data_IF_216844968549
#
_entry.id   IF_216844968549
#
_cell.length_a   1.000
_cell.length_b   1.000
_cell.length_c   1.000
_cell.angle_alpha   90.00
_cell.angle_beta   90.00
_cell.angle_gamma   90.00
#
_symmetry.space_group_name_H-M   'P 1'
#
loop_
_entity.id
_entity.type
_entity.pdbx_description
1 polymer ?
#
# COMPACT_ATOMS: atom_id res chain seq x y z
N UNK A 1 37.40 -6.34 30.85
CA UNK A 1 35.93 -5.80 29.99
C UNK A 1 37.11 -5.58 28.38
N UNK A 2 37.11 -6.60 27.32
CA UNK A 2 37.59 -6.14 26.15
C UNK A 2 36.49 -5.04 25.23
N UNK A 3 36.88 -3.77 25.08
CA UNK A 3 36.21 -3.04 23.94
C UNK A 3 35.40 -4.34 22.79
N UNK A 4 34.75 -3.56 22.15
CA UNK A 4 34.31 -4.19 21.17
C UNK A 4 34.37 -3.43 20.24
N UNK A 5 34.88 -3.76 19.01
CA UNK A 5 35.68 -2.75 18.13
C UNK A 5 34.37 -1.85 16.88
N UNK A 6 34.81 -0.98 17.04
CA UNK A 6 33.78 0.48 16.71
C UNK A 6 33.92 -0.37 15.23
N UNK A 7 32.68 0.11 14.64
CA UNK A 7 32.37 -0.34 13.05
C UNK A 7 33.26 0.90 11.95
N UNK A 8 33.95 1.28 11.88
CA UNK A 8 34.84 1.81 10.82
C UNK A 8 34.09 2.29 9.38
N UNK A 9 34.00 0.70 8.76
CA UNK A 9 32.93 0.70 7.76
C UNK A 9 31.58 1.59 8.07
N UNK A 10 30.75 1.35 8.77
CA UNK A 10 29.24 2.03 8.55
C UNK A 10 30.04 3.57 9.09
N UNK A 11 30.49 4.19 9.38
CA UNK A 11 30.68 5.43 9.91
C UNK A 11 31.55 6.45 8.65
N UNK A 12 32.54 6.05 7.58
CA UNK A 12 32.72 6.12 6.48
C UNK A 12 31.80 5.86 5.35
N UNK A 13 30.48 5.54 5.61
CA UNK A 13 29.87 5.15 4.21
C UNK A 13 28.82 6.63 4.51
N UNK A 14 28.45 6.59 5.91
CA UNK A 14 27.83 7.97 6.15
C UNK A 14 28.06 8.94 5.79
N UNK A 15 29.35 9.55 6.08
CA UNK A 15 30.01 10.57 6.13
C UNK A 15 30.18 10.84 4.24
N UNK A 16 30.63 9.22 3.47
CA UNK A 16 30.70 9.88 2.12
C UNK A 16 28.91 10.41 1.40
N UNK A 17 27.90 9.85 2.31
CA UNK A 17 26.71 10.33 1.68
C UNK A 17 26.70 11.60 2.33
N UNK A 18 26.90 12.28 3.33
CA UNK A 18 26.84 13.86 3.51
C UNK A 18 27.62 14.64 2.50
N UNK A 19 29.28 14.00 2.44
CA UNK A 19 29.73 14.63 1.53
C UNK A 19 29.01 14.87 -0.09
N UNK A 20 28.87 13.62 -0.43
CA UNK A 20 27.93 13.77 -1.85
C UNK A 20 26.76 14.71 -2.00
N UNK A 21 25.81 14.43 -0.76
CA UNK A 21 24.82 15.51 -0.17
C UNK A 21 24.82 16.69 -0.73
N UNK A 22 26.14 17.72 0.00
CA UNK A 22 27.10 18.70 -0.20
C UNK A 22 27.62 19.16 -1.17
N UNK A 23 27.99 17.94 -2.26
CA UNK A 23 28.35 18.67 -3.34
C UNK A 23 26.89 18.82 -4.24
N UNK A 24 25.97 18.34 -4.18
CA UNK A 24 24.94 18.63 -4.75
C UNK A 24 24.52 19.63 -4.89
N UNK A 25 24.13 19.83 -3.24
CA UNK A 25 23.71 21.29 -3.12
C UNK A 25 24.37 22.34 -3.69
N UNK A 26 26.00 22.41 -3.23
CA UNK A 26 26.84 23.27 -4.61
C UNK A 26 26.86 23.58 -5.78
N UNK A 27 26.33 22.03 -6.13
CA UNK A 27 26.20 22.26 -7.89
C UNK A 27 24.89 22.75 -8.31
N UNK A 28 23.88 22.28 -7.38
CA UNK A 28 22.49 23.12 -7.63
C UNK A 28 22.52 24.62 -7.72
N UNK A 29 23.33 25.29 -6.87
CA UNK A 29 23.67 26.79 -7.13
C UNK A 29 24.85 27.34 -7.70
N UNK A 30 25.15 26.47 -8.71
CA UNK A 30 25.99 26.52 -9.91
C UNK A 30 25.22 26.52 -11.66
N UNK A 31 25.43 27.28 -12.57
CA UNK A 31 25.27 27.25 -13.87
C UNK A 31 25.92 25.84 -14.56
N UNK A 32 25.27 26.02 -15.28
CA UNK A 32 25.87 24.69 -16.34
C UNK A 32 27.36 25.23 -17.00
N UNK A 33 28.43 24.50 -17.76
CA UNK A 33 29.59 25.14 -17.70
C UNK A 33 30.70 25.83 -16.47
N UNK A 34 29.81 25.67 -15.05
CA UNK A 34 30.36 26.34 -14.08
C UNK A 34 31.77 25.61 -13.79
N UNK A 35 32.37 25.95 -13.50
CA UNK A 35 34.10 25.36 -12.59
C UNK A 35 33.98 24.94 -11.55
N UNK A 36 34.19 23.79 -11.22
CA UNK A 36 33.71 23.75 -9.52
C UNK A 36 35.09 23.78 -8.85
N UNK A 37 35.01 24.19 -8.12
CA UNK A 37 36.70 24.58 -6.89
C UNK A 37 37.21 23.18 -6.96
N UNK A 38 38.68 23.49 -6.95
CA UNK A 38 39.30 22.57 -7.06
C UNK A 38 39.39 21.04 -5.97
N UNK A 39 39.34 19.93 -6.05
CA UNK A 39 39.81 18.72 -5.12
C UNK A 39 40.31 18.76 -3.95
N UNK A 40 41.59 20.07 -3.59
CA UNK A 40 42.13 20.64 -2.94
C UNK A 40 41.28 21.42 -1.67
N UNK A 41 40.83 22.19 -2.78
CA UNK A 41 39.55 23.53 -2.15
C UNK A 41 38.32 22.96 -1.49
N UNK A 42 38.17 21.94 -1.87
CA UNK A 42 36.71 20.81 -1.43
C UNK A 42 36.72 20.18 -0.53
N UNK A 43 37.91 20.16 -0.34
CA UNK A 43 37.93 19.03 0.75
C UNK A 43 38.39 19.84 2.02
N UNK A 44 39.05 20.97 1.95
CA UNK A 44 39.19 21.79 2.56
C UNK A 44 37.70 22.29 3.42
N UNK A 45 36.76 22.28 2.43
CA UNK A 45 35.47 23.17 2.84
C UNK A 45 34.52 22.45 3.18
N UNK A 46 34.56 21.26 2.74
CA UNK A 46 33.76 19.95 3.26
C UNK A 46 34.19 19.14 4.37
N UNK A 47 35.57 19.40 5.13
CA UNK A 47 36.21 18.74 6.09
C UNK A 47 36.36 17.67 5.69
N UNK A 48 36.83 17.09 4.84
CA UNK A 48 37.24 15.57 4.25
C UNK A 48 37.91 15.67 3.15
N UNK A 49 38.57 14.34 3.10
CA UNK A 49 39.37 13.54 2.71
C UNK A 49 39.44 13.77 1.28
N UNK A 50 40.35 14.15 0.79
CA UNK A 50 40.83 13.98 -1.02
C UNK A 50 39.90 13.08 -1.50
N UNK A 51 40.56 11.91 -1.24
CA UNK A 51 39.74 10.72 -1.48
C UNK A 51 38.11 10.30 -1.52
N UNK A 52 37.42 10.87 -0.67
CA UNK A 52 35.99 10.97 -0.09
C UNK A 52 35.67 11.71 -1.39
N UNK A 53 36.52 13.32 -1.62
CA UNK A 53 35.92 14.20 -2.56
C UNK A 53 35.57 13.74 -3.91
N UNK A 54 37.02 12.90 -4.03
CA UNK A 54 37.35 12.69 -5.56
C UNK A 54 36.82 11.33 -6.19
N UNK A 55 35.99 10.52 -5.24
CA UNK A 55 34.47 9.42 -4.84
C UNK A 55 33.39 10.40 -5.51
N UNK A 56 33.44 10.99 -4.84
CA UNK A 56 31.96 11.94 -4.83
C UNK A 56 32.11 12.64 -6.12
N UNK A 57 32.92 13.44 -6.24
CA UNK A 57 33.17 14.04 -8.31
C UNK A 57 32.59 12.61 -9.11
N UNK A 58 33.78 11.52 -8.88
CA UNK A 58 33.38 10.71 -10.24
C UNK A 58 32.19 10.10 -10.54
N UNK A 59 31.57 9.62 -8.95
CA UNK A 59 29.98 9.37 -8.90
C UNK A 59 29.25 10.27 -9.99
N UNK A 60 29.21 11.53 -9.12
CA UNK A 60 28.38 12.43 -9.93
C UNK A 60 28.89 12.78 -11.80
N UNK A 61 30.09 12.36 -11.44
CA UNK A 61 30.56 12.34 -13.03
C UNK A 61 29.56 11.31 -14.30
N UNK A 62 29.76 9.99 -13.22
CA UNK A 62 29.27 8.96 -14.20
C UNK A 62 27.32 9.41 -14.46
N UNK A 63 27.07 9.79 -12.84
CA UNK A 63 25.74 10.25 -12.73
C UNK A 63 25.59 11.52 -14.18
N UNK A 64 26.32 12.13 -14.92
CA UNK A 64 26.19 13.37 -15.92
C UNK A 64 25.86 14.35 -15.05
N UNK A 65 25.95 14.44 -13.97
CA UNK A 65 25.75 16.14 -13.46
C UNK A 65 27.13 16.60 -13.28
N UNK A 66 28.24 15.91 -13.76
CA UNK A 66 29.70 16.78 -14.11
C UNK A 66 30.55 16.50 -15.22
N UNK A 67 31.21 17.05 -15.78
CA UNK A 67 32.29 16.52 -16.83
C UNK A 67 33.56 17.57 -16.54
N UNK A 68 34.74 15.93 -16.13
CA UNK A 68 35.48 15.88 -16.23
C UNK A 68 36.67 16.53 -17.01
N UNK A 69 37.34 17.62 -17.51
CA UNK A 69 38.33 17.95 -19.03
C UNK A 69 39.56 18.12 -18.29
N UNK A 70 40.40 17.04 -19.11
CA UNK A 70 41.90 16.50 -18.97
C UNK A 70 42.78 17.96 -18.82
N UNK A 71 43.28 18.41 -17.63
CA UNK A 71 43.70 19.45 -17.30
C UNK A 71 43.06 21.02 -17.13
N UNK A 72 42.04 21.06 -17.59
CA UNK A 72 40.45 22.34 -17.08
C UNK A 72 40.22 22.11 -16.01
N UNK A 73 39.93 20.99 -15.19
CA UNK A 73 39.61 20.80 -14.41
C UNK A 73 37.88 19.80 -14.34
N UNK A 74 36.84 20.09 -13.31
CA UNK A 74 35.88 19.55 -13.48
C UNK A 74 34.54 20.50 -13.48
N UNK A 75 34.03 20.65 -14.45
CA UNK A 75 33.24 21.22 -14.94
C UNK A 75 31.30 20.59 -14.55
N UNK A 76 30.51 21.98 -14.24
CA UNK A 76 28.99 21.23 -13.81
C UNK A 76 28.48 21.03 -15.41
N UNK A 77 28.33 19.77 -16.15
CA UNK A 77 27.63 19.68 -17.14
C UNK A 77 26.37 19.35 -17.62
N UNK A 78 25.86 19.49 -16.26
CA UNK A 78 24.05 19.82 -16.58
C UNK A 78 23.34 20.21 -15.18
N UNK A 79 22.82 21.58 -15.38
CA UNK A 79 22.03 22.10 -14.23
C UNK A 79 20.62 20.96 -14.49
N UNK A 80 20.65 20.18 -13.74
CA UNK A 80 19.34 19.79 -13.51
C UNK A 80 17.72 20.84 -13.52
N UNK A 81 18.08 21.59 -14.30
CA UNK A 81 16.39 22.65 -14.27
C UNK A 81 15.21 21.59 -14.95
N UNK A 82 15.06 20.94 -13.03
CA UNK A 82 13.89 19.94 -12.85
C UNK A 82 14.38 19.12 -12.09
N UNK A 83 13.87 19.23 -10.41
CA UNK A 83 13.79 18.07 -9.74
C UNK A 83 15.45 17.52 -9.14
N UNK A 84 16.11 18.62 -8.14
CA UNK A 84 15.64 18.38 -7.15
C UNK A 84 14.68 18.64 -6.14
N UNK A 85 13.72 18.58 -7.05
CA UNK A 85 12.17 18.69 -6.15
C UNK A 85 12.60 17.93 -5.08
N UNK A 86 12.84 18.82 -3.48
CA UNK A 86 12.04 18.13 -2.14
C UNK A 86 11.02 17.52 -1.99
N UNK A 87 10.25 17.17 -3.52
CA UNK A 87 9.04 16.32 -3.35
C UNK A 87 9.40 14.83 -2.59
N UNK A 88 8.20 15.03 -1.38
CA UNK A 88 8.62 13.50 -0.69
C UNK A 88 7.61 12.77 -2.18
N UNK A 89 8.43 11.36 -1.91
CA UNK A 89 7.93 10.15 -2.72
C UNK A 89 7.11 9.07 -2.18
N UNK A 90 5.53 8.93 -2.55
CA UNK A 90 4.72 8.70 -1.48
C UNK A 90 4.74 6.89 -1.90
N UNK A 91 4.38 6.02 -1.48
CA UNK A 91 4.28 5.01 -2.44
C UNK A 91 2.69 4.22 -2.15
N UNK A 92 2.10 4.01 -2.89
CA UNK A 92 0.91 3.47 -2.80
C UNK A 92 0.99 1.79 -3.36
N UNK A 93 0.66 0.97 -2.59
CA UNK A 93 0.36 -0.23 -2.56
C UNK A 93 -0.63 -1.14 -2.62
N UNK A 94 -1.21 -1.71 -3.90
CA UNK A 94 -2.86 -1.66 -3.76
C UNK A 94 -2.73 -3.49 -4.24
N UNK A 95 -3.55 -4.05 -3.72
CA UNK A 95 -3.66 -6.02 -4.13
C UNK A 95 -4.35 -6.22 -5.39
N UNK A 96 -4.94 -5.30 -6.24
CA UNK A 96 -5.33 -5.34 -7.76
C UNK A 96 -5.46 -4.43 -8.16
N UNK A 97 -4.76 -3.42 -8.86
CA UNK A 97 -5.64 -1.91 -9.33
C UNK A 97 -6.35 -2.27 -10.34
N UNK A 98 -6.57 -3.49 -11.10
CA UNK A 98 -7.88 -3.71 -12.06
C UNK A 98 -9.65 -3.34 -11.23
N UNK A 99 -9.34 -4.02 -10.44
CA UNK A 99 -9.97 -3.74 -8.94
C UNK A 99 -11.03 -1.96 -8.72
N UNK A 100 -11.97 -1.30 -9.39
CA UNK A 100 -12.44 -0.09 -9.30
C UNK A 100 -12.31 0.35 -8.01
N UNK A 101 -12.20 -0.10 -7.08
CA UNK A 101 -11.71 0.54 -5.52
C UNK A 101 -10.40 0.93 -5.89
N UNK A 102 -9.85 0.18 -5.98
CA UNK A 102 -8.48 0.93 -6.00
C UNK A 102 -8.23 1.80 -7.07
N UNK A 103 -8.47 2.01 -8.09
CA UNK A 103 -8.64 2.54 -9.29
C UNK A 103 -8.86 3.98 -8.69
N UNK A 104 -10.00 4.34 -7.95
CA UNK A 104 -10.76 5.28 -6.96
C UNK A 104 -9.61 5.75 -6.19
N UNK A 105 -9.22 4.70 -5.55
CA UNK A 105 -8.24 5.23 -4.13
C UNK A 105 -6.77 5.78 -4.43
N UNK A 106 -6.24 5.03 -5.92
CA UNK A 106 -5.03 5.61 -6.37
C UNK A 106 -5.17 6.93 -6.98
N UNK A 107 -6.64 7.47 -7.57
CA UNK A 107 -6.93 8.74 -7.64
C UNK A 107 -6.52 9.69 -6.73
N UNK A 108 -7.24 9.53 -5.63
CA UNK A 108 -7.45 10.26 -4.19
C UNK A 108 -6.10 10.29 -3.72
N UNK A 109 -5.29 9.30 -3.26
CA UNK A 109 -4.53 9.43 -3.30
C UNK A 109 -2.43 10.55 -3.86
N UNK A 110 -3.17 10.33 -5.47
CA UNK A 110 -2.76 10.96 -6.12
C UNK A 110 -2.63 12.49 -6.31
N UNK A 111 -4.21 12.61 -6.21
CA UNK A 111 -4.57 14.41 -5.78
C UNK A 111 -4.00 14.76 -4.57
N UNK A 112 -3.99 13.88 -3.21
CA UNK A 112 -3.61 14.49 -2.47
C UNK A 112 -2.48 14.81 -2.15
N UNK A 113 -1.66 13.88 -2.85
CA UNK A 113 -0.20 13.65 -3.10
C UNK A 113 0.70 15.48 -3.76
N UNK A 114 -0.32 15.45 -4.78
CA UNK A 114 -0.41 16.62 -5.78
C UNK A 114 -0.24 18.03 -5.24
N UNK A 115 -1.32 18.40 -4.45
CA UNK A 115 -1.74 18.86 -3.55
C UNK A 115 -0.21 19.82 -2.80
N UNK A 116 0.68 18.45 -2.16
CA UNK A 116 1.99 18.61 -1.50
C UNK A 116 2.75 18.40 -2.15
N UNK A 117 2.84 18.69 -3.47
CA UNK A 117 4.22 18.27 -4.13
C UNK A 117 4.99 17.46 -3.96
N UNK A 118 4.62 16.18 -3.59
CA UNK A 118 4.58 15.32 -3.58
C UNK A 118 4.33 14.26 -4.84
N UNK A 119 5.54 13.26 -4.73
CA UNK A 119 5.68 12.12 -6.19
C UNK A 119 4.91 10.94 -5.86
N UNK A 120 3.82 10.10 -6.48
CA UNK A 120 3.49 9.02 -5.98
C UNK A 120 3.56 7.67 -7.02
N UNK A 121 4.24 6.53 -6.12
CA UNK A 121 4.94 5.50 -7.09
C UNK A 121 3.84 4.29 -6.60
N UNK A 122 2.70 4.09 -7.23
CA UNK A 122 1.78 3.23 -7.51
C UNK A 122 2.27 1.65 -8.19
N UNK A 123 2.07 0.91 -6.71
CA UNK A 123 2.95 -0.88 -6.70
C UNK A 123 1.44 -1.55 -6.72
N UNK A 124 1.43 -2.53 -7.80
CA UNK A 124 0.29 -3.65 -7.76
C UNK A 124 1.13 -4.90 -7.51
N UNK A 125 0.91 -5.34 -6.26
CA UNK A 125 0.79 -6.82 -5.62
C UNK A 125 0.44 -7.72 -6.33
N UNK A 126 -0.58 -7.82 -6.80
CA UNK A 126 -1.48 -8.99 -7.61
C UNK A 126 -2.23 -9.92 -6.49
N UNK A 127 -2.42 -9.53 -5.39
CA UNK A 127 -3.00 -10.43 -4.09
C UNK A 127 -1.91 -11.27 -3.40
N UNK A 128 -0.21 -10.43 -3.60
CA UNK A 128 0.50 -11.56 -3.47
C UNK A 128 1.10 -11.16 -2.57
N UNK A 129 1.37 -11.25 -1.23
CA UNK A 129 1.86 -11.15 -0.40
C UNK A 129 3.61 -11.23 -0.73
N UNK A 130 4.32 -12.34 -1.19
CA UNK A 130 5.52 -12.09 -1.20
C UNK A 130 6.01 -10.70 -2.19
N UNK A 131 5.54 -10.45 -3.22
CA UNK A 131 5.21 -9.61 -4.02
C UNK A 131 5.34 -8.21 -3.50
N UNK A 132 4.39 -8.09 -2.42
CA UNK A 132 4.31 -7.14 -1.36
C UNK A 132 5.36 -6.50 -0.72
N UNK A 133 5.81 -7.67 0.20
CA UNK A 133 6.96 -7.55 0.51
C UNK A 133 8.30 -7.31 0.01
N UNK A 134 8.69 -7.65 -1.35
CA UNK A 134 9.74 -7.11 -2.17
C UNK A 134 9.53 -5.80 -2.98
N UNK A 135 8.27 -5.40 -2.88
CA UNK A 135 8.20 -3.67 -3.22
C UNK A 135 8.51 -2.85 -1.54
N UNK A 136 7.86 -3.10 -0.56
CA UNK A 136 8.50 -2.60 0.25
C UNK A 136 10.02 -2.42 0.88
N UNK A 137 10.68 -3.91 0.91
CA UNK A 137 12.07 -3.71 0.92
C UNK A 137 12.97 -3.13 0.10
N UNK A 138 12.11 -3.08 -1.20
CA UNK A 138 13.24 -2.10 -2.60
C UNK A 138 13.09 -0.76 -2.14
N UNK A 139 11.61 -0.42 -2.04
CA UNK A 139 11.92 0.78 -2.31
C UNK A 139 12.01 1.19 -0.47
N UNK A 140 12.57 1.01 0.24
CA UNK A 140 12.89 1.18 1.72
C UNK A 140 14.12 1.23 1.48
N UNK A 141 14.99 0.29 0.48
CA UNK A 141 16.40 0.68 0.20
C UNK A 141 16.61 2.25 -1.04
N UNK A 142 15.38 2.02 -1.91
CA UNK A 142 15.35 2.90 -2.62
C UNK A 142 15.49 5.09 -1.88
N UNK A 143 15.07 4.59 -0.72
CA UNK A 143 14.82 6.17 -0.15
C UNK A 143 13.32 6.72 -0.13
N UNK A 144 12.45 5.73 0.32
CA UNK A 144 11.07 5.97 0.03
C UNK A 144 10.50 6.98 1.25
N UNK A 145 9.64 8.25 1.14
CA UNK A 145 9.53 8.94 2.21
C UNK A 145 7.96 8.63 3.08
N UNK A 146 7.10 7.49 2.63
CA UNK A 146 6.26 6.94 3.18
C UNK A 146 5.51 5.94 2.52
N UNK A 147 4.52 5.21 2.79
CA UNK A 147 3.74 3.88 2.41
C UNK A 147 2.32 4.61 3.00
N UNK A 148 1.18 4.14 1.78
CA UNK A 148 -0.08 3.99 1.68
C UNK A 148 -0.13 2.34 1.19
N UNK A 149 -0.52 1.22 1.96
CA UNK A 149 -0.59 0.11 1.93
C UNK A 149 -1.99 -0.60 1.96
N UNK A 150 -2.36 -0.83 1.19
CA UNK A 150 -4.02 -2.02 1.39
C UNK A 150 -3.23 -3.58 1.62
N UNK A 151 -3.28 -3.89 2.61
CA UNK A 151 -2.90 -5.29 2.95
C UNK A 151 -3.49 -6.41 2.05
N UNK A 152 -2.27 -7.06 1.59
CA UNK A 152 -2.91 -8.64 1.13
C UNK A 152 -2.87 -9.47 2.37
N UNK A 153 -4.25 -9.67 2.31
CA UNK A 153 -4.82 -10.60 3.39
C UNK A 153 -3.53 -12.31 3.16
N UNK A 154 -3.04 -12.47 3.65
CA UNK A 154 -2.29 -14.27 3.75
C UNK A 154 -3.01 -15.02 4.80
N UNK A 155 -2.70 -16.28 3.28
CA UNK A 155 -3.48 -17.23 4.55
C UNK A 155 -3.24 -17.62 6.23
N UNK A 156 -1.68 -17.43 6.26
CA UNK A 156 -1.10 -17.29 7.67
C UNK A 156 -0.80 -15.72 8.07
N UNK A 157 -1.59 -15.48 9.50
CA UNK A 157 -1.58 -14.02 9.54
C UNK A 157 -0.02 -14.13 9.81
N UNK A 158 0.50 -14.95 10.49
CA UNK A 158 2.06 -14.72 11.17
C UNK A 158 3.01 -14.59 9.80
N UNK A 159 2.83 -14.43 8.42
CA UNK A 159 3.91 -14.36 6.91
C UNK A 159 3.96 -12.82 7.03
N UNK A 160 2.86 -12.00 7.12
CA UNK A 160 3.11 -10.34 7.22
C UNK A 160 2.69 -10.25 8.50
N UNK A 161 3.39 -10.27 9.37
CA UNK A 161 3.63 -9.91 10.60
C UNK A 161 5.07 -9.52 10.67
N UNK A 162 6.21 -10.14 10.02
CA UNK A 162 7.29 -10.29 10.03
C UNK A 162 7.50 -8.62 9.53
N UNK A 163 6.60 -8.64 8.24
CA UNK A 163 7.34 -7.44 6.86
C UNK A 163 6.75 -6.30 7.93
N UNK A 164 5.61 -6.35 8.35
CA UNK A 164 5.04 -4.83 9.19
C UNK A 164 5.92 -4.55 10.26
N UNK A 165 6.11 -5.51 11.40
CA UNK A 165 7.22 -5.20 12.22
C UNK A 165 8.86 -4.36 11.98
N UNK A 166 9.24 -5.40 10.95
CA UNK A 166 10.42 -4.33 9.67
C UNK A 166 9.60 -2.97 9.70
N UNK A 167 9.10 -2.92 8.93
CA UNK A 167 8.68 -1.44 8.51
C UNK A 167 8.38 -1.08 9.87
N UNK A 168 7.73 -0.90 10.70
CA UNK A 168 7.52 -0.45 12.01
C UNK A 168 9.21 0.26 12.94
N UNK A 169 10.14 -0.52 12.28
CA UNK A 169 11.45 -0.16 12.98
C UNK A 169 12.26 0.70 11.86
N UNK A 170 11.77 0.55 10.58
CA UNK A 170 12.93 1.45 9.81
C UNK A 170 12.46 3.32 9.98
N UNK A 171 11.29 3.63 10.85
CA UNK A 171 10.72 4.54 11.05
C UNK A 171 10.37 5.58 9.67
N UNK A 172 9.85 4.78 9.03
CA UNK A 172 9.32 5.03 7.54
C UNK A 172 7.95 5.41 7.88
N UNK A 173 7.52 6.35 7.65
CA UNK A 173 6.13 6.85 8.21
C UNK A 173 5.03 5.77 6.57
N UNK A 174 3.62 4.94 7.59
CA UNK A 174 3.16 4.71 6.73
C UNK A 174 1.62 4.57 7.35
N UNK A 175 0.34 4.54 6.61
CA UNK A 175 -0.63 3.75 6.84
C UNK A 175 -1.56 3.14 6.33
N UNK A 176 -2.47 2.26 6.84
CA UNK A 176 -3.02 1.38 6.39
C UNK A 176 -4.30 1.73 5.38
N UNK A 177 -4.66 1.43 4.74
CA UNK A 177 -6.20 1.97 3.56
C UNK A 177 -6.72 0.47 3.47
N UNK A 178 -8.27 0.86 3.61
CA UNK A 178 -9.19 0.00 3.72
C UNK A 178 -9.23 -1.12 4.32
N UNK A 179 -7.86 -2.11 4.53
CA UNK A 179 -7.98 -3.20 5.82
C UNK A 179 -6.94 -2.89 6.62
N UNK A 180 -6.72 -3.58 7.76
CA UNK A 180 -5.57 -3.67 9.22
C UNK A 180 -4.75 -5.14 8.93
N UNK A 181 -3.67 -5.21 9.43
CA UNK A 181 -3.00 -6.42 10.06
C UNK A 181 -3.41 -6.37 11.61
N UNK A 182 -3.90 -7.82 11.67
CA UNK A 182 -3.99 -7.96 13.19
C UNK A 182 -2.19 -8.30 14.18
N UNK A 183 -2.26 -7.43 15.00
CA UNK A 183 -1.22 -7.28 15.73
C UNK A 183 -0.14 -6.22 15.58
N UNK A 184 -0.73 -5.55 14.75
CA UNK A 184 0.21 -4.24 13.67
C UNK A 184 -0.87 -3.12 14.22
N UNK A 185 -0.23 -2.24 15.10
CA UNK A 185 -0.27 -0.53 15.55
C UNK A 185 -0.30 0.49 14.17
N UNK A 186 -0.45 0.30 13.81
CA UNK A 186 -0.26 1.63 12.38
C UNK A 186 -1.74 2.64 12.59
N UNK A 187 -1.51 3.64 12.09
CA UNK A 187 -2.78 4.56 11.66
C UNK A 187 -3.44 3.67 10.40
N UNK A 188 -4.67 3.57 10.35
CA UNK A 188 -5.65 3.20 8.98
C UNK A 188 -6.83 4.35 8.60
N UNK A 189 -7.16 4.44 7.58
CA UNK A 189 -7.90 5.08 6.36
C UNK A 189 -8.79 3.67 6.10
N UNK A 190 -10.39 3.87 6.40
CA UNK A 190 -10.83 2.23 5.84
C UNK A 190 -12.44 3.08 6.51
N UNK A 191 -13.47 2.32 5.55
CA UNK A 191 -14.81 2.79 5.80
C UNK A 191 -15.09 1.86 6.77
N UNK A 192 -16.29 2.37 7.35
CA UNK A 192 -17.10 1.81 8.95
C UNK A 192 -17.65 0.62 8.20
N UNK A 193 -16.85 -0.51 7.87
CA UNK A 193 -17.98 -1.71 7.34
C UNK A 193 -18.85 -2.42 8.62
N UNK A 194 -18.82 -2.17 9.45
CA UNK A 194 -20.22 -3.16 10.27
C UNK A 194 -21.05 -2.02 10.17
N UNK A 195 -21.35 -0.35 10.33
CA UNK A 195 -22.01 0.40 9.56
C UNK A 195 -22.99 0.00 8.38
N UNK A 196 -21.77 0.10 7.95
CA UNK A 196 -22.18 -0.60 5.92
C UNK A 196 -23.09 -1.89 5.91
N UNK A 197 -22.52 -3.08 6.98
CA UNK A 197 -23.59 -4.00 6.74
C UNK A 197 -25.26 -4.08 7.51
N UNK A 198 -24.77 -2.86 8.49
CA UNK A 198 -26.06 -2.51 9.28
C UNK A 198 -27.22 -1.34 8.42
N UNK A 199 -26.38 -0.71 7.51
CA UNK A 199 -27.40 -0.02 6.67
C UNK A 199 -28.12 -1.11 5.42
N UNK A 200 -26.97 -1.86 4.90
CA UNK A 200 -27.47 -2.15 3.89
C UNK A 200 -28.78 -3.56 3.99
N UNK A 201 -28.73 -4.07 5.34
CA UNK A 201 -29.40 -5.47 5.29
C UNK A 201 -31.00 -3.98 6.22
N UNK A 202 -30.66 -2.95 7.03
CA UNK A 202 -31.79 -2.26 7.36
C UNK A 202 -32.39 -1.78 6.30
N UNK A 203 -31.84 -1.74 4.89
CA UNK A 203 -32.45 -1.11 4.22
C UNK A 203 -33.56 -1.89 3.26
N UNK A 204 -32.90 -3.45 3.37
CA UNK A 204 -33.66 -4.42 2.73
C UNK A 204 -35.10 -4.82 3.84
N UNK A 205 -34.60 -5.13 5.26
CA UNK A 205 -35.73 -4.54 6.01
C UNK A 205 -36.86 -3.59 5.94
N UNK A 206 -36.77 -2.79 5.46
CA UNK A 206 -37.50 -1.63 5.38
C UNK A 206 -38.31 -2.02 4.20
N UNK A 207 -37.64 -2.75 2.99
CA UNK A 207 -38.67 -2.95 2.07
C UNK A 207 -39.80 -4.41 2.18
N UNK A 208 -39.57 -4.82 3.42
CA UNK A 208 -40.14 -5.98 3.81
C UNK A 208 -39.51 -7.29 3.38
N UNK A 209 -38.15 -7.57 3.35
CA UNK A 209 -37.47 -9.14 3.02
C UNK A 209 -37.06 -9.23 4.69
N UNK A 210 -37.54 -10.09 5.07
CA UNK A 210 -37.24 -11.21 6.02
C UNK A 210 -36.57 -12.24 6.04
N UNK A 211 -36.20 -12.84 4.98
CA UNK A 211 -35.27 -13.92 4.60
C UNK A 211 -33.97 -13.72 3.47
N UNK A 212 -33.77 -12.93 4.53
CA UNK A 212 -32.30 -12.60 4.04
C UNK A 212 -31.00 -12.76 3.87
N UNK A 213 -30.34 -13.56 2.84
CA UNK A 213 -28.96 -14.84 3.06
C UNK A 213 -27.72 -13.48 2.96
N UNK A 214 -26.64 -13.59 3.57
CA UNK A 214 -25.50 -13.11 3.52
C UNK A 214 -24.31 -13.60 3.42
N UNK A 215 -23.26 -13.78 2.37
CA UNK A 215 -22.65 -14.12 1.41
C UNK A 215 -21.44 -13.12 1.60
N UNK A 216 -20.13 -13.62 2.45
CA UNK A 216 -18.73 -13.15 2.18
C UNK A 216 -17.37 -14.15 2.29
N UNK A 217 -16.25 -13.97 2.30
CA UNK A 217 -15.45 -14.23 2.73
C UNK A 217 -14.98 -14.06 3.84
N UNK A 218 -14.22 -15.46 4.83
CA UNK A 218 -14.55 -15.19 6.02
C UNK A 218 -12.96 -14.39 6.42
N UNK A 219 -11.94 -15.25 5.50
CA UNK A 219 -11.00 -14.20 6.08
C UNK A 219 -10.52 -12.72 6.12
N UNK A 220 -11.32 -12.19 5.41
CA UNK A 220 -11.33 -11.05 5.43
C UNK A 220 -12.03 -9.87 6.85
N UNK A 221 -11.32 -9.37 7.55
CA UNK A 221 -12.03 -8.75 8.44
C UNK A 221 -12.87 -7.88 8.16
N UNK A 222 -13.44 -7.06 7.06
CA UNK A 222 -14.59 -6.43 6.61
C UNK A 222 -15.52 -7.07 6.49
N UNK A 223 -15.52 -8.61 6.41
CA UNK A 223 -16.46 -9.49 6.17
C UNK A 223 -17.22 -9.92 7.41
N UNK A 224 -16.48 -9.70 8.51
CA UNK A 224 -16.53 -9.80 9.84
C UNK A 224 -17.76 -9.01 10.41
N UNK A 225 -16.98 -7.44 9.93
CA UNK A 225 -17.55 -6.35 10.69
C UNK A 225 -18.80 -6.35 10.25
N UNK A 226 -18.52 -6.27 8.45
CA UNK A 226 -20.29 -6.59 7.34
C UNK A 226 -21.27 -7.32 8.22
N UNK A 227 -21.20 -8.66 8.13
CA UNK A 227 -21.41 -9.57 8.91
C UNK A 227 -22.45 -9.08 10.49
N UNK A 228 -21.25 -8.58 11.22
CA UNK A 228 -21.74 -8.10 12.80
C UNK A 228 -23.03 -7.25 12.11
N UNK A 229 -23.01 -6.10 11.32
CA UNK A 229 -24.04 -5.39 10.89
C UNK A 229 -25.06 -6.13 10.39
N UNK A 230 -24.73 -6.96 9.76
CA UNK A 230 -26.01 -7.44 9.18
C UNK A 230 -26.75 -8.13 10.01
N UNK A 231 -26.01 -8.94 11.35
CA UNK A 231 -26.50 -9.65 12.19
C UNK A 231 -27.63 -8.32 13.20
N UNK A 232 -26.58 -7.38 13.59
CA UNK A 232 -27.06 -6.29 14.27
C UNK A 232 -28.57 -5.49 13.70
N UNK A 233 -28.44 -5.38 12.31
CA UNK A 233 -29.92 -5.12 12.32
C UNK A 233 -31.00 -6.09 11.67
N UNK A 234 -31.15 -7.21 11.71
CA UNK A 234 -31.42 -8.35 12.27
C UNK A 234 -32.78 -8.72 13.23
N UNK A 235 -31.17 -8.17 14.37
CA UNK A 235 -31.30 -7.78 15.96
C UNK A 235 -32.63 -7.01 15.85
N UNK A 236 -32.13 -5.59 15.34
CA UNK A 236 -33.13 -4.37 16.35
C UNK A 236 -34.46 -4.58 15.29
N UNK A 237 -34.68 -5.26 13.74
CA UNK A 237 -35.83 -5.13 13.60
C UNK A 237 -36.64 -7.15 14.01
N UNK A 238 -36.52 -7.35 14.86
CA UNK A 238 -36.72 -8.56 15.67
C UNK A 238 -36.84 -9.69 14.50
N UNK A 239 -35.92 -9.96 13.54
CA UNK A 239 -35.74 -10.60 12.31
C UNK A 239 -35.14 -11.91 13.22
N UNK A 240 -35.34 -13.15 13.35
CA UNK A 240 -34.52 -14.35 13.67
C UNK A 240 -33.82 -14.77 13.10
N UNK A 241 -32.56 -14.60 13.94
CA UNK A 241 -31.11 -15.04 12.93
C UNK A 241 -30.69 -16.44 12.31
N UNK A 242 -30.83 -16.42 11.57
CA UNK A 242 -30.67 -18.14 10.78
C UNK A 242 -29.29 -18.53 10.20
N UNK A 243 -28.11 -19.38 10.77
CA UNK A 243 -27.26 -19.50 10.82
C UNK A 243 -26.83 -20.28 9.13
N UNK A 244 -28.30 -20.77 8.53
CA UNK A 244 -27.49 -21.23 7.10
C UNK A 244 -27.51 -20.57 6.30
N UNK A 245 -28.27 -19.09 6.31
CA UNK A 245 -28.35 -18.18 5.96
C UNK A 245 -26.79 -17.28 6.03
N UNK A 246 -26.23 -17.41 6.68
CA UNK A 246 -25.14 -16.95 6.69
C UNK A 246 -23.66 -18.11 6.09
N UNK A 247 -23.23 -17.45 5.07
CA UNK A 247 -21.87 -18.36 4.51
C UNK A 247 -21.15 -17.28 4.33
N UNK A 248 -20.01 -17.66 4.89
CA UNK A 248 -18.87 -17.56 5.55
C UNK A 248 -17.61 -18.22 4.84
N UNK A 249 -17.35 -18.35 3.81
CA UNK A 249 -16.41 -19.62 2.52
C UNK A 249 -14.98 -18.70 3.05
N UNK A 250 -14.34 -19.70 3.43
CA UNK A 250 -12.56 -19.12 3.68
C UNK A 250 -12.16 -18.88 2.88
N UNK A 251 -12.05 -20.06 1.92
CA UNK A 251 -10.83 -20.26 0.45
C UNK A 251 -11.81 -20.47 -0.61
N UNK A 252 -13.27 -20.77 -0.97
CA UNK A 252 -13.85 -21.36 -1.94
C UNK A 252 -13.44 -19.77 -2.78
N UNK A 253 -13.99 -20.17 -4.02
CA UNK A 253 -13.84 -19.40 -5.29
C UNK A 253 -15.02 -18.89 -4.97
N UNK A 254 -15.84 -17.30 -5.59
CA UNK A 254 -16.76 -16.74 -5.35
C UNK A 254 -18.00 -17.42 -6.21
N UNK A 255 -18.16 -17.95 -7.15
CA UNK A 255 -18.62 -19.02 -7.65
C UNK A 255 -19.18 -20.13 -6.50
N UNK A 256 -18.05 -20.81 -6.64
CA UNK A 256 -18.84 -21.80 -5.39
C UNK A 256 -19.42 -21.77 -3.88
N UNK A 257 -18.68 -20.01 -3.85
CA UNK A 257 -20.00 -19.56 -2.47
C UNK A 257 -21.37 -19.56 -2.60
N UNK A 258 -21.77 -18.38 -4.27
CA UNK A 258 -22.65 -18.43 -4.84
C UNK A 258 -23.71 -20.11 -4.99
N UNK A 259 -23.05 -21.03 -5.61
CA UNK A 259 -23.45 -22.17 -5.58
C UNK A 259 -23.81 -22.87 -4.47
N UNK A 260 -23.55 -22.64 -3.40
CA UNK A 260 -23.29 -22.91 -1.87
C UNK A 260 -24.76 -22.32 -1.55
N UNK A 261 -25.12 -21.52 -1.46
CA UNK A 261 -26.52 -20.73 -1.83
C UNK A 261 -27.42 -20.92 -2.83
N UNK A 262 -27.25 -21.19 -4.09
CA UNK A 262 -28.21 -21.95 -4.41
C UNK A 262 -28.69 -23.03 -3.94
N UNK A 263 -27.78 -23.80 -4.01
CA UNK A 263 -28.20 -25.39 -3.18
C UNK A 263 -29.12 -25.46 -2.50
N UNK A 264 -28.38 -24.47 -1.01
CA UNK A 264 -29.55 -24.57 -0.03
C UNK A 264 -31.01 -23.95 -0.41
N UNK A 265 -31.11 -23.10 -1.42
CA UNK A 265 -32.56 -22.37 -1.96
C UNK A 265 -33.04 -23.80 -2.29
N UNK A 266 -32.44 -24.58 -3.16
CA UNK A 266 -33.41 -25.40 -3.69
C UNK A 266 -33.57 -27.21 -2.87
N UNK A 267 -32.70 -27.05 -1.65
CA UNK A 267 -32.99 -27.66 -0.79
C UNK A 267 -34.16 -27.34 0.19
N UNK A 268 -34.75 -25.93 -0.33
CA UNK A 268 -35.96 -25.85 0.22
C UNK A 268 -35.20 -24.33 1.38
N UNK A 269 -34.41 -23.98 1.63
CA UNK A 269 -34.15 -22.55 2.55
C UNK A 269 -34.47 -21.43 2.08
N UNK A 270 -35.75 -20.75 2.48
CA UNK A 270 -36.53 -19.28 2.05
C UNK A 270 -35.85 -18.54 1.95
N UNK A 271 -34.47 -18.01 1.27
CA UNK A 271 -34.63 -16.82 0.70
C UNK A 271 -35.00 -15.82 -0.18
N UNK A 272 -35.16 -14.52 -0.09
CA UNK A 272 -36.06 -13.61 -0.64
C UNK A 272 -35.18 -12.47 -1.19
N UNK A 273 -34.04 -12.16 -0.20
CA UNK A 273 -33.00 -11.02 -0.71
C UNK A 273 -31.83 -11.72 -0.61
N UNK A 274 -30.90 -11.06 -0.75
CA UNK A 274 -29.00 -11.44 -0.35
C UNK A 274 -28.58 -10.43 -0.41
N UNK A 275 -27.25 -10.22 0.07
CA UNK A 275 -26.23 -8.91 1.05
C UNK A 275 -24.76 -9.90 0.69
N UNK A 276 -24.65 -9.24 -0.55
CA UNK A 276 -23.29 -9.55 -1.25
C UNK A 276 -21.87 -8.79 -0.31
N UNK A 277 -20.98 -9.53 -0.25
CA UNK A 277 -19.75 -9.02 0.34
C UNK A 277 -19.55 -7.85 -0.41
N UNK A 278 -19.62 -7.67 -1.90
CA UNK A 278 -19.20 -6.74 -2.75
C UNK A 278 -20.13 -7.22 -3.74
N UNK A 279 -19.78 -5.63 -4.59
CA UNK A 279 -21.01 -5.84 -6.45
C UNK A 279 -20.19 -7.53 -7.23
N UNK A 280 -18.55 -7.54 -6.76
CA UNK A 280 -18.34 -8.48 -7.66
C UNK A 280 -19.18 -10.14 -7.35
N UNK A 281 -19.24 -10.16 -5.66
CA UNK A 281 -20.03 -11.42 -5.59
C UNK A 281 -21.68 -11.20 -5.91
N UNK A 282 -22.28 -9.99 -6.24
CA UNK A 282 -23.53 -9.94 -6.37
C UNK A 282 -23.48 -10.46 -7.88
N UNK A 283 -22.41 -10.22 -8.71
CA UNK A 283 -22.39 -9.77 -10.28
C UNK A 283 -22.29 -11.43 -10.36
N UNK A 284 -21.28 -12.25 -10.07
CA UNK A 284 -21.64 -13.62 -9.65
C UNK A 284 -22.47 -14.46 -9.38
N UNK A 285 -23.38 -14.15 -8.54
CA UNK A 285 -24.75 -14.40 -8.15
C UNK A 285 -25.26 -14.60 -8.99
N UNK A 286 -25.71 -13.56 -9.67
CA UNK A 286 -26.55 -13.35 -11.12
C UNK A 286 -26.14 -14.08 -12.32
N UNK A 287 -24.84 -14.22 -12.63
CA UNK A 287 -24.59 -14.94 -13.68
C UNK A 287 -24.57 -16.54 -13.55
N UNK A 288 -24.25 -17.05 -12.25
CA UNK A 288 -25.10 -18.30 -11.87
C UNK A 288 -26.17 -18.84 -11.72
N UNK A 289 -27.24 -17.74 -11.38
CA UNK A 289 -28.69 -18.17 -10.98
C UNK A 289 -29.35 -17.75 -12.10
N UNK A 290 -29.12 -18.34 -13.33
CA UNK A 290 -29.48 -18.17 -14.61
C UNK A 290 -31.05 -19.49 -14.54
N UNK A 291 -32.29 -18.50 -15.19
CA UNK A 291 -33.49 -19.53 -15.27
C UNK A 291 -34.21 -19.69 -14.97
N UNK A 292 -34.41 -19.17 -13.23
CA UNK A 292 -35.71 -19.72 -12.28
C UNK A 292 -35.40 -19.55 -11.28
N UNK A 293 -34.65 -19.11 -10.59
CA UNK A 293 -34.20 -19.25 -9.37
C UNK A 293 -34.01 -17.39 -8.35
N UNK A 294 -33.24 -17.41 -8.83
CA UNK A 294 -33.12 -15.57 -8.90
C UNK A 294 -33.58 -14.43 -9.66
N UNK A 295 -34.76 -15.21 -10.21
CA UNK A 295 -36.29 -14.40 -10.61
C UNK A 295 -37.31 -14.10 -10.15
N UNK A 296 -37.01 -15.26 -8.86
CA UNK A 296 -37.65 -14.55 -7.49
C UNK A 296 -37.27 -14.00 -6.32
N UNK A 297 -36.24 -13.73 -6.60
CA UNK A 297 -35.60 -12.28 -6.06
C UNK A 297 -35.55 -11.05 -6.51
#
# INVERSE_FOLDING_TARGET
>A
MRALPRNKKGMHMLRYREIKAQLMELIAGMQNGDRLPSRTTLSKRLDSSRATVDKAIRELTEEGMLESRFGSGTFVARKLEGVVSNAENWCLIVPDISEGIYAGLASGVESGASLRGANVILCNSESNAEKQAEYIERLILAGIDGFIIVPVVARNVLENIGLYRSLCRSQIPFVFCNRDVEGICAPIVKSNDYYGGYIATGHLLQRGYQHIAFIARQRYRTSIDRCQGYISALLQWNVPIDRQKILLMEDSPIPQTCQALLERMDAGMAVVAVFCFNDYHALELLRHGDGGQLGRL
#
